data_IF_289988066899
#
_entry.id   IF_289988066899
#
_cell.length_a   1.000
_cell.length_b   1.000
_cell.length_c   1.000
_cell.angle_alpha   90.00
_cell.angle_beta   90.00
_cell.angle_gamma   90.00
#
_symmetry.space_group_name_H-M   'P 1'
#
loop_
_entity.id
_entity.type
_entity.pdbx_description
1 polymer ?
#
# COMPACT_ATOMS: atom_id res chain seq x y z
N UNK A 1 4.44 -14.88 14.89
CA UNK A 1 4.71 -13.78 15.37
C UNK A 1 5.86 -13.68 16.65
N UNK A 2 5.93 -14.48 17.69
CA UNK A 2 7.17 -14.58 18.72
C UNK A 2 8.20 -15.11 17.87
N UNK A 3 8.20 -15.64 17.28
CA UNK A 3 9.50 -16.31 16.69
C UNK A 3 10.22 -15.24 15.80
N UNK A 4 9.56 -14.38 15.36
CA UNK A 4 9.74 -13.00 14.49
C UNK A 4 10.59 -11.62 15.62
N UNK A 5 9.89 -11.76 16.09
CA UNK A 5 10.21 -10.97 17.45
C UNK A 5 11.54 -11.52 18.24
N UNK A 6 11.61 -12.52 18.46
CA UNK A 6 12.75 -13.31 19.11
C UNK A 6 14.20 -13.22 17.84
N UNK A 7 13.83 -12.85 16.74
CA UNK A 7 14.49 -12.75 15.50
C UNK A 7 15.11 -11.25 15.42
N UNK A 8 14.71 -9.66 16.19
CA UNK A 8 14.58 -8.87 15.86
C UNK A 8 13.30 -7.81 15.54
N UNK A 9 12.17 -8.73 14.84
CA UNK A 9 11.43 -7.87 14.15
C UNK A 9 10.31 -7.02 15.08
N UNK A 10 10.59 -5.63 15.28
CA UNK A 10 9.97 -4.97 15.91
C UNK A 10 8.32 -5.15 16.15
N UNK A 11 8.27 -4.67 14.83
CA UNK A 11 6.28 -4.50 14.08
C UNK A 11 6.26 -5.96 13.25
N UNK A 12 5.57 -6.65 13.85
CA UNK A 12 4.76 -7.15 12.40
C UNK A 12 3.02 -7.67 12.99
N UNK A 13 2.59 -7.14 11.52
CA UNK A 13 1.07 -7.64 11.52
C UNK A 13 1.06 -8.23 10.40
N UNK A 14 0.59 -9.71 10.93
CA UNK A 14 0.07 -11.09 9.76
C UNK A 14 -0.81 -10.85 8.78
N UNK A 15 -0.21 -11.11 7.73
CA UNK A 15 -1.59 -10.94 6.39
C UNK A 15 -1.99 -12.28 6.25
N UNK A 16 -2.20 -13.69 7.24
CA UNK A 16 -3.33 -14.44 6.35
C UNK A 16 -4.40 -14.04 7.22
N UNK A 17 -5.30 -14.57 6.05
CA UNK A 17 -6.51 -14.32 5.45
C UNK A 17 -7.11 -13.01 4.95
N UNK A 18 -5.96 -12.57 4.52
CA UNK A 18 -5.73 -11.58 2.98
C UNK A 18 -5.43 -12.36 1.93
N UNK A 19 -4.92 -13.64 2.20
CA UNK A 19 -4.06 -13.85 0.60
C UNK A 19 -4.41 -13.51 -0.63
N UNK A 20 -5.56 -14.14 -0.84
CA UNK A 20 -6.06 -13.96 -2.32
C UNK A 20 -6.15 -12.46 -2.91
N UNK A 21 -6.52 -11.43 -2.38
CA UNK A 21 -6.19 -10.54 -2.58
C UNK A 21 -4.94 -9.62 -2.54
N UNK A 22 -3.97 -10.26 -1.75
CA UNK A 22 -3.14 -9.68 -1.82
C UNK A 22 -1.94 -10.18 -2.80
N UNK A 23 -2.32 -11.72 -3.60
CA UNK A 23 -1.63 -12.07 -4.23
C UNK A 23 -2.16 -11.76 -5.53
N UNK A 24 -3.28 -11.12 -5.78
CA UNK A 24 -3.75 -10.96 -6.89
C UNK A 24 -3.34 -9.16 -6.87
N UNK A 25 -3.51 -8.40 -6.01
CA UNK A 25 -2.45 -7.02 -6.53
C UNK A 25 -1.39 -7.04 -6.77
N UNK A 26 -0.31 -7.87 -5.92
CA UNK A 26 0.86 -7.95 -6.52
C UNK A 26 0.93 -8.93 -7.76
N UNK A 27 0.21 -10.03 -8.13
CA UNK A 27 0.27 -10.19 -10.02
C UNK A 27 -0.60 -9.05 -10.84
N UNK A 28 -1.37 -8.63 -10.49
CA UNK A 28 -1.75 -7.51 -11.91
C UNK A 28 -1.06 -6.17 -11.67
N UNK A 29 -0.14 -5.65 -10.94
CA UNK A 29 0.77 -5.16 -10.90
C UNK A 29 2.03 -4.86 -11.41
N UNK A 30 2.20 -3.50 -12.20
CA UNK A 30 3.10 -3.59 -13.60
C UNK A 30 3.95 -2.55 -12.67
N UNK A 31 5.33 -3.64 -12.88
CA UNK A 31 6.68 -2.38 -12.29
C UNK A 31 6.62 -1.15 -13.49
N UNK A 32 6.45 -1.63 -14.72
CA UNK A 32 7.24 -0.82 -15.51
C UNK A 32 5.95 0.49 -16.24
N UNK A 33 4.70 -0.14 -15.33
CA UNK A 33 3.74 1.17 -15.99
C UNK A 33 3.07 1.51 -14.39
N UNK A 34 2.85 0.76 -13.19
CA UNK A 34 1.72 0.88 -12.75
C UNK A 34 2.46 1.26 -11.47
N UNK A 35 2.07 2.64 -10.28
CA UNK A 35 2.95 2.62 -8.52
C UNK A 35 1.89 2.11 -7.51
N UNK A 36 2.60 1.41 -6.44
CA UNK A 36 2.24 0.31 -6.24
C UNK A 36 2.11 1.49 -4.59
N UNK A 37 0.97 1.58 -3.99
CA UNK A 37 1.05 2.32 -2.31
C UNK A 37 0.35 1.42 -1.14
N UNK A 38 1.52 0.11 -0.85
CA UNK A 38 0.97 -0.86 0.12
C UNK A 38 0.97 -0.44 1.42
N UNK A 39 0.00 -0.52 1.95
CA UNK A 39 0.34 -0.51 3.38
C UNK A 39 0.56 -1.89 4.61
N UNK A 40 0.75 -1.65 5.63
CA UNK A 40 1.70 -2.15 6.40
C UNK A 40 1.57 -3.69 6.47
N UNK A 41 0.35 -4.67 6.39
CA UNK A 41 -0.14 -5.83 5.56
C UNK A 41 0.29 -6.17 4.61
N UNK A 42 0.74 -6.04 3.61
CA UNK A 42 0.82 -6.03 2.32
C UNK A 42 2.06 -6.43 2.02
N UNK A 43 3.01 -7.59 3.57
CA UNK A 43 3.49 -8.26 2.68
C UNK A 43 3.51 -9.58 1.45
N UNK A 44 2.11 -10.39 1.41
CA UNK A 44 2.49 -11.00 0.64
C UNK A 44 1.84 -10.15 -0.98
N UNK A 45 1.72 -9.26 -0.99
CA UNK A 45 1.29 -8.38 -1.76
C UNK A 45 2.71 -7.85 -2.95
N UNK A 46 3.82 -7.16 -1.42
CA UNK A 46 5.20 -7.01 -2.18
C UNK A 46 6.15 -7.99 -2.77
N UNK A 47 5.75 -9.54 -2.16
CA UNK A 47 6.15 -10.67 -2.31
C UNK A 47 6.02 -11.11 -3.91
N UNK A 48 4.55 -10.61 -3.84
CA UNK A 48 4.20 -11.41 -5.38
C UNK A 48 4.35 -10.41 -6.25
N UNK A 49 4.34 -9.35 -6.32
CA UNK A 49 5.04 -8.19 -6.63
C UNK A 49 6.40 -8.43 -7.23
N UNK A 50 7.26 -9.38 -7.12
CA UNK A 50 8.69 -9.72 -7.33
C UNK A 50 9.65 -9.51 -6.17
N UNK A 51 9.19 -8.57 -5.21
CA UNK A 51 9.99 -8.18 -3.57
C UNK A 51 10.45 -9.38 -3.48
N UNK A 52 11.94 -10.04 -3.09
CA UNK A 52 12.84 -11.14 -2.26
C UNK A 52 12.39 -10.87 -0.93
N UNK A 53 12.55 -12.65 -0.05
CA UNK A 53 11.85 -12.72 1.18
C UNK A 53 13.39 -12.04 1.90
N UNK A 54 14.54 -12.10 1.33
CA UNK A 54 15.47 -11.30 2.24
C UNK A 54 15.30 -9.75 1.97
N UNK A 55 14.86 -9.31 1.21
CA UNK A 55 14.57 -7.54 1.01
C UNK A 55 13.28 -7.16 1.97
N UNK A 56 12.57 -8.17 2.35
CA UNK A 56 11.25 -7.75 3.37
C UNK A 56 12.16 -8.39 4.66
N UNK A 57 12.92 -9.13 4.89
CA UNK A 57 13.06 -9.33 6.33
C UNK A 57 14.47 -8.65 7.10
N UNK A 58 15.47 -8.04 5.56
CA UNK A 58 16.02 -6.74 5.98
C UNK A 58 15.52 -5.40 6.30
N UNK A 59 13.96 -4.95 5.89
CA UNK A 59 13.24 -4.31 6.51
C UNK A 59 12.60 -4.40 7.74
N UNK A 60 12.58 -5.90 8.13
CA UNK A 60 11.34 -6.41 8.94
C UNK A 60 12.56 -6.10 10.56
N UNK A 61 13.95 -5.91 10.28
CA UNK A 61 14.54 -6.28 11.26
C UNK A 61 15.66 -5.20 11.27
N UNK A 62 15.33 -4.15 10.51
CA UNK A 62 16.08 -2.89 10.64
C UNK A 62 17.45 -2.91 10.15
N UNK A 63 17.99 -3.77 8.93
CA UNK A 63 19.01 -3.58 8.74
C UNK A 63 19.61 -2.00 7.85
N UNK A 64 20.91 -1.97 7.70
CA UNK A 64 21.36 -0.51 6.60
C UNK A 64 21.24 -1.14 5.44
N UNK A 65 21.21 -1.95 5.10
CA UNK A 65 20.84 -2.15 3.37
C UNK A 65 19.27 -2.72 3.22
N UNK A 66 18.29 -2.46 4.24
CA UNK A 66 17.16 -1.91 3.92
C UNK A 66 17.02 -1.41 3.10
N UNK A 67 16.41 -1.42 1.77
CA UNK A 67 15.85 -0.90 0.59
C UNK A 67 14.93 0.55 0.62
N UNK A 68 13.90 0.07 1.85
CA UNK A 68 12.99 0.92 2.47
C UNK A 68 13.75 2.27 2.78
N UNK A 69 14.77 2.02 3.74
CA UNK A 69 14.41 3.33 4.16
C UNK A 69 16.39 3.25 5.29
N UNK A 70 17.09 1.95 5.05
CA UNK A 70 17.83 2.12 5.80
C UNK A 70 18.14 1.75 7.09
N UNK A 71 17.23 1.30 7.30
CA UNK A 71 17.07 0.67 8.74
C UNK A 71 16.04 1.77 9.66
N UNK A 72 15.83 2.88 8.86
CA UNK A 72 15.10 4.00 9.28
C UNK A 72 13.75 4.09 9.73
N UNK A 73 13.08 3.37 9.26
CA UNK A 73 11.13 3.36 8.66
C UNK A 73 10.72 2.24 10.08
N UNK A 74 9.89 2.18 10.80
CA UNK A 74 9.30 0.89 10.76
C UNK A 74 8.64 -0.61 10.16
N UNK A 75 9.02 -1.69 10.85
CA UNK A 75 9.26 -2.76 9.90
C UNK A 75 7.73 -2.92 9.27
N UNK A 76 7.39 -3.69 8.35
CA UNK A 76 6.20 -3.72 7.30
C UNK A 76 5.99 -2.13 6.72
N UNK A 77 7.26 -1.51 6.62
CA UNK A 77 6.69 -0.52 5.78
C UNK A 77 7.64 -0.58 4.41
N UNK A 78 6.96 -1.25 3.46
CA UNK A 78 7.37 -1.80 2.31
C UNK A 78 8.05 -0.50 0.95
N UNK A 79 9.24 -0.95 0.15
CA UNK A 79 9.35 0.65 -0.75
C UNK A 79 10.13 -0.69 -1.67
N UNK A 80 10.58 -0.16 -2.89
CA UNK A 80 11.07 -0.52 -4.06
C UNK A 80 11.34 0.41 -5.13
N UNK A 81 11.70 1.69 -4.60
CA UNK A 81 11.14 2.48 -6.10
C UNK A 81 11.81 2.49 -7.45
N UNK A 82 12.82 1.83 -7.39
CA UNK A 82 12.74 1.52 -8.87
C UNK A 82 11.76 0.55 -9.66
N UNK A 83 10.84 -0.22 -8.71
CA UNK A 83 9.37 -0.49 -9.46
C UNK A 83 8.71 0.05 -9.20
N UNK A 84 8.30 1.47 -8.72
CA UNK A 84 7.48 2.19 -8.54
C UNK A 84 6.38 2.26 -7.06
N UNK A 85 7.11 1.03 -6.21
CA UNK A 85 6.53 0.52 -5.20
C UNK A 85 7.06 1.90 -3.77
N UNK A 86 6.27 2.31 -3.59
CA UNK A 86 6.27 4.12 -3.08
C UNK A 86 6.16 3.55 -1.53
N UNK A 87 7.17 3.94 -0.96
CA UNK A 87 6.85 4.30 0.65
C UNK A 87 5.58 4.94 1.45
N UNK A 88 5.01 4.46 1.82
CA UNK A 88 4.07 4.90 3.06
C UNK A 88 4.08 5.47 4.07
N UNK A 89 3.71 6.26 4.70
CA UNK A 89 3.01 6.74 6.06
C UNK A 89 2.56 5.65 7.34
N UNK A 90 2.36 5.56 8.39
CA UNK A 90 2.17 5.02 9.61
C UNK A 90 0.69 5.37 9.39
N UNK A 91 0.45 6.78 9.75
CA UNK A 91 -0.74 7.59 9.60
C UNK A 91 -1.39 6.73 8.28
N UNK A 92 -2.76 6.34 8.65
CA UNK A 92 -3.34 4.89 8.00
C UNK A 92 -3.75 6.15 7.04
N UNK A 93 -3.87 4.77 5.63
CA UNK A 93 -4.58 5.66 4.48
C UNK A 93 -4.36 7.26 3.89
N UNK A 94 -3.08 7.97 4.75
CA UNK A 94 -3.09 8.83 3.78
C UNK A 94 -2.00 9.25 3.01
N UNK A 95 -1.51 7.24 2.13
CA UNK A 95 -1.16 7.50 0.87
C UNK A 95 -1.86 7.35 -0.10
N UNK A 96 -3.28 6.88 0.26
CA UNK A 96 -4.72 7.59 -1.08
C UNK A 96 -4.08 8.65 -1.53
N UNK A 97 -3.79 9.72 -1.33
CA UNK A 97 -3.94 11.25 -1.63
C UNK A 97 -2.29 11.31 -2.29
N UNK A 98 -1.87 10.18 -1.67
CA UNK A 98 -0.24 9.87 -2.96
C UNK A 98 -0.45 9.97 -3.84
N UNK A 99 -1.09 8.47 -4.02
CA UNK A 99 -1.62 7.83 -5.10
C UNK A 99 -2.74 8.51 -5.85
N UNK A 100 -3.14 9.13 -5.70
CA UNK A 100 -4.84 10.52 -6.84
C UNK A 100 -3.53 11.35 -7.08
N UNK A 101 -2.41 11.69 -6.37
CA UNK A 101 -1.57 12.24 -6.84
C UNK A 101 -0.58 12.22 -7.84
N UNK A 102 -0.03 10.89 -7.72
CA UNK A 102 0.67 10.10 -8.85
C UNK A 102 -0.19 9.94 -9.95
N UNK A 103 -1.26 9.37 -9.57
CA UNK A 103 -2.15 8.97 -10.96
C UNK A 103 -2.15 10.52 -11.58
N UNK A 104 -2.64 11.54 -10.84
CA UNK A 104 -3.01 13.12 -11.41
C UNK A 104 -1.75 13.56 -12.52
N UNK A 105 -0.55 13.24 -12.29
CA UNK A 105 1.01 13.17 -12.61
C UNK A 105 1.20 12.55 -13.78
N UNK A 106 0.78 11.11 -13.84
CA UNK A 106 0.20 10.14 -14.60
C UNK A 106 -0.62 10.50 -15.55
N UNK A 107 -1.48 11.61 -15.60
CA UNK A 107 -2.19 12.00 -16.57
C UNK A 107 -2.06 12.83 -17.56
N UNK A 108 -1.16 13.92 -16.32
CA UNK A 108 -0.91 14.79 -17.24
C UNK A 108 0.51 14.65 -18.17
N UNK A 109 1.49 14.08 -17.73
CA UNK A 109 2.45 13.43 -18.95
C UNK A 109 2.03 12.40 -19.40
N UNK A 110 0.88 11.98 -19.78
CA UNK A 110 0.13 11.27 -21.20
C UNK A 110 0.83 9.65 -20.54
N UNK A 111 1.16 9.53 -19.18
CA UNK A 111 1.71 8.27 -18.81
C UNK A 111 0.59 7.16 -18.56
N UNK A 112 0.76 5.53 -19.01
CA UNK A 112 -0.39 4.72 -18.96
C UNK A 112 0.02 3.92 -17.72
N UNK A 113 -1.24 2.73 -17.12
CA UNK A 113 -0.55 2.39 -15.83
C UNK A 113 -2.11 3.18 -14.90
N UNK A 114 -1.97 2.51 -13.83
CA UNK A 114 -2.37 3.00 -12.66
C UNK A 114 -1.94 2.88 -11.52
N UNK A 115 -2.34 3.61 -10.58
CA UNK A 115 -1.94 3.67 -8.82
C UNK A 115 -2.51 2.75 -8.27
N UNK A 116 -2.39 1.96 -7.31
CA UNK A 116 -2.57 0.99 -7.03
C UNK A 116 -2.52 1.26 -5.14
N UNK A 117 -3.77 2.05 -4.38
CA UNK A 117 -3.02 1.90 -3.37
C UNK A 117 -4.42 0.86 -1.98
N UNK A 118 -3.78 0.71 -1.16
CA UNK A 118 -4.55 -0.63 -0.29
C UNK A 118 -4.27 -0.22 1.26
N UNK A 119 -5.37 -0.42 1.74
CA UNK A 119 -6.01 -0.32 3.61
C UNK A 119 -6.60 -1.06 3.77
N UNK A 120 -6.77 -1.14 5.27
CA UNK A 120 -8.04 -1.97 5.85
C UNK A 120 -8.91 -1.25 6.02
N UNK A 121 -10.57 -1.84 6.32
CA UNK A 121 -11.16 -1.48 6.18
C UNK A 121 -11.72 -0.02 7.41
N UNK A 122 -11.20 -0.17 8.43
CA UNK A 122 -11.49 1.03 8.92
C UNK A 122 -10.32 2.19 8.61
N UNK A 123 -9.26 2.16 7.69
CA UNK A 123 -8.74 3.46 7.17
C UNK A 123 -9.93 4.07 6.26
N UNK A 124 -10.70 3.43 5.90
CA UNK A 124 -11.48 3.85 5.00
C UNK A 124 -12.56 4.91 5.33
N UNK A 125 -12.73 4.97 6.33
CA UNK A 125 -13.67 6.00 7.65
C UNK A 125 -12.56 7.48 7.55
N UNK A 126 -10.97 7.54 7.29
CA UNK A 126 -10.46 8.66 7.04
C UNK A 126 -10.56 9.40 6.46
N UNK A 127 -10.81 10.97 6.79
CA UNK A 127 -10.79 12.01 5.69
C UNK A 127 -10.05 12.03 4.84
N UNK A 128 -8.91 11.39 4.27
CA UNK A 128 -8.06 11.43 3.26
C UNK A 128 -8.48 10.38 2.82
N UNK A 129 -9.51 9.30 2.66
CA UNK A 129 -9.28 8.18 1.52
C UNK A 129 -10.69 9.28 0.97
N UNK A 130 -11.57 9.97 1.90
CA UNK A 130 -13.08 10.13 0.94
C UNK A 130 -12.22 12.01 0.02
N UNK A 131 -11.26 12.26 0.74
CA UNK A 131 -10.57 13.42 -0.11
C UNK A 131 -9.90 12.41 -1.51
N UNK A 132 -9.32 11.74 -1.42
CA UNK A 132 -8.18 11.05 -2.31
C UNK A 132 -9.48 10.65 -3.61
N UNK A 133 -10.51 10.31 -3.42
CA UNK A 133 -11.78 9.25 -3.65
C UNK A 133 -12.56 10.64 -4.14
N UNK A 134 -12.86 11.47 -3.40
CA UNK A 134 -13.81 12.51 -4.19
C UNK A 134 -12.44 13.39 -5.36
N UNK A 135 -11.38 13.88 -5.20
CA UNK A 135 -10.33 14.25 -5.70
C UNK A 135 -10.55 12.93 -7.00
N UNK A 136 -10.05 12.06 -6.85
CA UNK A 136 -9.67 11.11 -8.19
C UNK A 136 -11.42 11.06 -8.92
N UNK A 137 -12.07 11.04 -8.48
CA UNK A 137 -13.54 10.77 -9.42
C UNK A 137 -13.82 11.97 -9.99
N UNK A 138 -13.62 13.02 -9.30
CA UNK A 138 -13.59 14.32 -9.99
C UNK A 138 -12.55 14.67 -11.43
N UNK A 139 -11.84 14.70 -11.27
CA UNK A 139 -10.57 14.16 -12.32
C UNK A 139 -10.90 13.38 -12.78
N UNK A 140 -11.29 12.61 -12.91
CA UNK A 140 -11.39 11.00 -13.63
C UNK A 140 -9.41 10.53 -13.65
N UNK A 141 -9.09 10.24 -12.48
CA UNK A 141 -7.73 9.64 -12.27
C UNK A 141 -8.03 7.61 -12.49
N UNK A 142 -6.87 7.27 -13.10
CA UNK A 142 -6.78 5.88 -12.85
C UNK A 142 -6.34 5.44 -11.80
N UNK A 143 -7.05 4.68 -10.42
CA UNK A 143 -6.42 4.95 -9.23
C UNK A 143 -7.59 3.67 -8.73
N UNK A 144 -6.86 2.65 -8.26
CA UNK A 144 -7.40 1.60 -7.74
C UNK A 144 -6.99 1.77 -6.17
N UNK A 145 -8.43 2.12 -5.82
CA UNK A 145 -8.58 1.76 -4.03
C UNK A 145 -8.97 0.37 -3.38
N UNK A 146 -8.09 -0.13 -2.88
CA UNK A 146 -8.39 -1.76 -2.08
C UNK A 146 -8.22 -1.63 -1.04
N UNK A 147 -9.62 -1.78 -0.62
CA UNK A 147 -10.45 -2.16 1.03
C UNK A 147 -9.95 -3.06 1.14
N UNK A 148 -9.26 -3.91 1.80
CA UNK A 148 -9.36 -5.17 2.71
C UNK A 148 -9.79 -5.32 4.01
N UNK A 149 -11.09 -5.64 3.91
CA UNK A 149 -12.28 -5.89 4.96
C UNK A 149 -12.10 -6.88 5.42
N UNK A 150 -11.45 -7.09 6.59
CA UNK A 150 -11.14 -8.11 7.78
C UNK A 150 -12.59 -7.97 8.79
N UNK A 151 -13.21 -7.29 9.06
CA UNK A 151 -14.27 -6.61 10.23
C UNK A 151 -13.96 -6.30 11.40
N UNK A 152 -12.55 -5.67 11.50
CA UNK A 152 -11.75 -5.00 12.51
C UNK A 152 -11.15 -3.92 12.32
N UNK A 153 -11.09 -3.09 12.99
CA UNK A 153 -9.68 -2.25 13.31
C UNK A 153 -9.30 -2.22 14.85
N UNK A 154 -8.11 -3.22 14.62
CA UNK A 154 -7.57 -3.30 16.23
C UNK A 154 -8.55 -4.61 16.52
N UNK A 155 -9.11 -3.83 17.49
CA UNK A 155 -9.69 -4.25 18.51
C UNK A 155 -11.67 -3.71 18.18
N UNK A 156 -11.83 -2.73 17.55
CA UNK A 156 -12.82 -1.97 17.32
C UNK A 156 -14.09 -3.44 15.80
N UNK A 157 -15.04 -3.74 15.84
CA UNK A 157 -15.60 -4.37 15.17
C UNK A 157 -16.12 -3.30 14.00
N UNK A 158 -16.06 -3.91 12.63
CA UNK A 158 -16.36 -2.74 11.75
C UNK A 158 -17.91 -2.21 11.90
N UNK A 159 -18.92 -3.15 12.22
CA UNK A 159 -20.21 -2.39 13.12
C UNK A 159 -20.45 -1.35 13.91
N UNK A 160 -19.42 -1.09 14.78
CA UNK A 160 -19.38 0.16 15.28
C UNK A 160 -18.47 1.30 14.78
N UNK A 161 -17.95 0.91 13.76
CA UNK A 161 -16.92 1.76 13.01
C UNK A 161 -17.58 2.19 11.82
N UNK A 162 -18.39 2.10 11.01
CA UNK A 162 -18.95 2.40 9.86
C UNK A 162 -20.63 2.60 9.73
N UNK A 163 -21.02 3.34 8.97
CA UNK A 163 -22.57 3.03 8.85
C UNK A 163 -22.78 1.96 7.62
N UNK A 164 -22.07 1.74 6.54
CA UNK A 164 -22.44 0.63 5.89
C UNK A 164 -21.79 -0.25 5.98
N UNK A 165 -22.65 -1.69 6.12
CA UNK A 165 -22.01 -3.13 6.01
C UNK A 165 -20.84 -3.54 5.06
N UNK A 166 -20.78 -2.88 4.02
CA UNK A 166 -19.75 -2.76 3.15
C UNK A 166 -19.31 -1.18 2.81
N UNK A 167 -18.35 -1.01 3.33
CA UNK A 167 -17.05 -0.04 3.97
C UNK A 167 -17.46 1.19 2.42
N UNK A 168 -17.47 0.02 1.30
CA UNK A 168 -17.00 0.80 -0.23
C UNK A 168 -18.12 1.86 -0.54
N UNK A 169 -19.29 1.00 -0.07
CA UNK A 169 -20.77 1.85 -0.56
C UNK A 169 -21.30 2.68 0.37
N UNK A 170 -20.09 3.38 1.20
CA UNK A 170 -19.88 4.43 1.71
C UNK A 170 -20.25 5.52 0.34
N UNK A 171 -18.88 5.19 -0.16
CA UNK A 171 -18.73 6.15 -1.62
C UNK A 171 -19.61 5.89 -2.74
N UNK A 172 -20.58 4.96 -2.84
CA UNK A 172 -21.56 4.88 -4.02
C UNK A 172 -22.48 5.57 -4.39
N UNK A 173 -22.45 7.51 -3.79
CA UNK A 173 -23.04 8.31 -4.10
C UNK A 173 -22.02 9.13 -5.39
N UNK A 174 -20.11 8.73 -4.79
CA UNK A 174 -19.56 9.48 -5.96
C UNK A 174 -20.10 9.46 -7.75
N UNK A 175 -19.83 10.33 -8.36
CA UNK A 175 -20.01 10.16 -10.04
C UNK A 175 -18.93 9.61 -10.33
N UNK A 176 -18.44 8.98 -11.64
CA UNK A 176 -16.52 8.72 -11.99
C UNK A 176 -16.20 7.51 -10.76
N UNK A 177 -16.99 6.64 -10.55
CA UNK A 177 -16.49 5.65 -9.50
C UNK A 177 -16.90 4.45 -9.78
N UNK A 178 -16.19 2.86 -10.15
CA UNK A 178 -16.65 1.94 -10.37
C UNK A 178 -16.09 1.21 -8.79
N UNK A 179 -17.35 0.14 -8.29
CA UNK A 179 -17.33 -0.04 -6.98
C UNK A 179 -17.46 -1.93 -7.73
N UNK A 180 -16.19 -2.75 -7.39
CA UNK A 180 -16.31 -4.30 -7.07
C UNK A 180 -16.24 -4.34 -5.96
N UNK A 181 -16.65 -5.77 -5.27
CA UNK A 181 -17.04 -6.59 -4.55
C UNK A 181 -16.20 -7.80 -4.48
N UNK A 182 -15.19 -8.34 -3.79
CA UNK A 182 -14.59 -9.57 -3.76
C UNK A 182 -14.51 -10.56 -2.94
N UNK A 183 -14.90 -11.41 -3.28
CA UNK A 183 -14.13 -12.62 -1.65
C UNK A 183 -12.36 -12.70 -2.28
N UNK A 184 -11.97 -11.71 -0.89
CA UNK A 184 -10.50 -11.54 -1.09
C UNK A 184 -9.97 -12.76 -0.17
N UNK A 185 -10.24 -13.84 0.21
CA UNK A 185 -9.66 -15.06 0.47
C UNK A 185 -9.78 -16.02 -0.50
N UNK A 186 -10.50 -15.87 -1.38
CA UNK A 186 -10.45 -16.69 -2.95
C UNK A 186 -9.36 -16.05 -4.18
N UNK A 187 -8.83 -17.02 -4.38
CA UNK A 187 -7.23 -16.08 -5.16
C UNK A 187 -7.75 -16.22 -6.52
N UNK A 188 -8.99 -17.09 -7.22
CA UNK A 188 -9.56 -16.14 -8.33
C UNK A 188 -10.75 -15.31 -8.73
N UNK A 189 -11.43 -15.58 -7.62
CA UNK A 189 -11.94 -13.82 -7.44
C UNK A 189 -11.32 -12.88 -7.28
N UNK A 190 -10.87 -12.26 -6.54
CA UNK A 190 -9.97 -11.68 -6.37
C UNK A 190 -8.77 -11.24 -7.47
N UNK A 191 -8.49 -12.42 -8.56
CA UNK A 191 -7.63 -12.12 -9.83
C UNK A 191 -8.48 -11.22 -10.38
N UNK A 192 -9.53 -12.24 -11.06
CA UNK A 192 -10.80 -11.42 -11.65
C UNK A 192 -10.87 -9.72 -11.21
N UNK A 193 -11.20 -9.46 -10.07
CA UNK A 193 -11.79 -8.27 -9.35
C UNK A 193 -10.53 -7.05 -9.70
N UNK A 194 -9.30 -7.72 -9.57
CA UNK A 194 -8.23 -6.79 -9.83
C UNK A 194 -7.89 -6.50 -11.07
N UNK A 195 -8.39 -7.66 -11.69
CA UNK A 195 -7.87 -7.24 -13.29
C UNK A 195 -9.15 -6.38 -14.40
N UNK A 196 -10.42 -6.96 -13.71
CA UNK A 196 -11.16 -6.12 -14.18
C UNK A 196 -11.04 -4.52 -13.54
N UNK A 197 -10.60 -4.11 -12.54
CA UNK A 197 -10.46 -2.87 -11.92
C UNK A 197 -9.12 -2.43 -12.96
N UNK A 198 -8.28 -2.82 -13.02
CA UNK A 198 -7.00 -2.10 -13.97
C UNK A 198 -7.83 -1.94 -15.19
N UNK A 199 -8.17 -2.39 -15.74
CA UNK A 199 -8.67 -2.77 -17.21
C UNK A 199 -9.81 -1.43 -17.45
N UNK A 200 -10.74 -1.63 -16.24
CA UNK A 200 -11.95 -0.48 -16.39
C UNK A 200 -11.03 1.29 -16.26
N UNK A 201 -9.71 0.90 -15.03
CA UNK A 201 -9.39 2.31 -14.67
C UNK A 201 -8.83 2.97 -15.87
N UNK A 202 -7.96 2.20 -16.70
CA UNK A 202 -6.86 2.72 -17.67
C UNK A 202 -8.37 2.90 -19.07
N UNK A 203 -9.45 1.95 -18.96
CA UNK A 203 -9.85 2.23 -20.43
C UNK A 203 -10.97 3.36 -20.63
N UNK A 204 -10.92 3.75 -18.81
CA UNK A 204 -12.41 5.02 -18.42
C UNK A 204 -11.38 6.21 -18.11
N UNK A 205 -10.18 5.71 -17.74
CA UNK A 205 -10.08 6.86 -16.52
C UNK A 205 -10.59 6.71 -15.87
N UNK A 206 -10.96 6.31 -14.87
CA UNK A 206 -12.08 6.45 -13.48
C UNK A 206 -11.26 5.75 -12.38
N UNK A 207 -11.42 6.14 -11.08
CA UNK A 207 -11.05 5.81 -10.03
C UNK A 207 -12.24 3.95 -9.82
N UNK A 208 -11.73 3.72 -9.79
CA UNK A 208 -11.99 1.99 -8.58
C UNK A 208 -12.32 1.93 -7.58
N UNK A 209 -13.03 1.44 -6.72
CA UNK A 209 -12.88 0.78 -5.59
C UNK A 209 -12.78 -0.70 -5.40
N UNK A 210 -12.03 -1.80 -5.20
CA UNK A 210 -12.01 -3.01 -4.73
C UNK A 210 -12.30 -3.54 -3.05
N UNK A 211 -13.63 -3.64 -2.58
CA UNK A 211 -13.40 -3.95 -1.64
C UNK A 211 -13.80 -5.43 -1.58
N UNK A 212 -12.50 -6.00 -0.99
CA UNK A 212 -12.48 -7.31 -0.75
C UNK A 212 -12.58 -8.14 0.93
N UNK A 213 -13.58 -8.99 0.90
CA UNK A 213 -13.63 -9.85 2.01
C UNK A 213 -12.92 -10.58 2.44
N UNK A 214 -12.15 -10.10 3.52
CA UNK A 214 -11.14 -10.90 4.31
C UNK A 214 -11.46 -11.69 5.41
N UNK A 215 -10.69 -12.01 5.74
CA UNK A 215 -10.10 -12.57 7.83
C UNK A 215 -9.14 -12.36 8.26
N UNK A 216 -9.12 -12.23 9.17
CA UNK A 216 -8.15 -11.87 10.37
C UNK A 216 -7.89 -12.63 11.18
N UNK A 217 -6.91 -13.63 10.71
CA UNK A 217 -6.72 -15.05 11.06
C UNK A 217 -6.30 -14.67 12.99
N UNK A 218 -5.22 -14.15 13.15
CA UNK A 218 -3.80 -14.20 14.06
C UNK A 218 -4.81 -12.47 14.49
N UNK A 219 -3.62 -12.16 15.53
CA UNK A 219 -3.98 -10.79 16.37
C UNK A 219 -3.67 -9.73 14.62
N UNK A 220 -3.78 -8.23 15.33
CA UNK A 220 -4.04 -7.40 14.87
C UNK A 220 -2.33 -6.84 14.28
N UNK A 221 -1.73 -7.22 15.41
CA UNK A 221 -0.20 -7.28 15.54
C UNK A 221 0.36 -7.83 16.51
N UNK A 222 2.03 -7.97 16.49
CA UNK A 222 2.42 -8.66 17.96
C UNK A 222 2.35 -8.16 19.12
N UNK A 223 1.83 -6.97 19.52
CA UNK A 223 1.29 -6.66 20.47
C UNK A 223 -0.07 -6.26 20.74
N UNK A 224 -0.94 -7.38 20.04
CA UNK A 224 -2.28 -7.54 20.48
C UNK A 224 -2.64 -8.82 20.75
N UNK A 225 -3.80 -8.83 21.70
CA UNK A 225 -4.30 -10.10 22.20
C UNK A 225 -5.66 -9.94 21.69
N UNK A 226 -6.15 -10.67 20.03
CA UNK A 226 -7.07 -10.97 19.93
C UNK A 226 -8.54 -11.89 20.65
N UNK A 227 -7.49 -12.58 21.38
CA UNK A 227 -8.65 -13.26 22.56
C UNK A 227 -9.32 -12.52 23.34
N UNK A 228 -8.84 -11.43 24.21
CA UNK A 228 -9.40 -10.42 24.28
C UNK A 228 -10.94 -9.68 23.92
N UNK A 229 -11.04 -9.85 23.20
CA UNK A 229 -12.11 -8.96 22.04
C UNK A 229 -13.13 -10.16 20.97
N UNK A 230 -12.24 -11.09 20.99
CA UNK A 230 -13.11 -12.11 19.86
C UNK A 230 -13.30 -13.46 20.47
N UNK A 231 -14.32 -13.67 20.44
CA UNK A 231 -15.30 -14.63 21.33
C UNK A 231 -14.57 -16.31 20.55
N UNK A 232 -15.01 -17.33 21.06
CA UNK A 232 -13.72 -18.61 20.44
C UNK A 232 -15.04 -19.29 19.27
N UNK A 233 -16.02 -18.87 19.06
CA UNK A 233 -16.68 -19.95 17.59
C UNK A 233 -16.22 -18.78 16.51
N UNK A 234 -16.55 -17.30 16.87
CA UNK A 234 -15.50 -16.33 15.90
C UNK A 234 -13.96 -16.76 15.54
N UNK A 235 -13.00 -16.94 16.13
CA UNK A 235 -11.47 -17.62 16.75
C UNK A 235 -11.77 -19.08 15.85
N UNK A 236 -13.02 -19.47 15.77
CA UNK A 236 -13.36 -21.04 15.28
C UNK A 236 -13.22 -20.68 13.37
N UNK A 237 -14.06 -20.19 13.32
CA UNK A 237 -14.77 -19.56 11.86
C UNK A 237 -13.47 -19.18 11.12
N UNK A 238 -12.74 -18.63 11.94
CA UNK A 238 -11.70 -17.61 10.82
C UNK A 238 -10.12 -18.72 10.87
N UNK A 239 -10.33 -19.61 11.48
CA UNK A 239 -9.43 -20.26 11.29
C UNK A 239 -10.11 -21.55 10.34
N UNK A 240 -11.10 -22.03 10.07
CA UNK A 240 -11.62 -22.43 9.11
C UNK A 240 -11.98 -21.89 7.83
N UNK A 241 -11.71 -20.63 7.73
CA UNK A 241 -11.54 -19.97 6.70
C UNK A 241 -10.38 -19.21 6.00
N UNK A 242 -9.78 -20.07 6.83
CA UNK A 242 -7.52 -19.84 6.10
C UNK A 242 -7.48 -19.99 4.92
N UNK A 243 -7.64 -19.14 3.99
CA UNK A 243 -6.98 -18.70 2.16
C UNK A 243 -6.29 -19.83 2.00
N UNK A 244 -5.48 -20.32 2.63
CA UNK A 244 -3.90 -20.92 2.00
C UNK A 244 -4.81 -22.32 2.37
N UNK A 245 -5.35 -23.02 3.25
CA UNK A 245 -5.64 -24.27 3.29
C UNK A 245 -6.60 -24.51 2.71
N UNK A 246 -7.55 -23.84 2.77
CA UNK A 246 -9.10 -24.02 1.55
C UNK A 246 -8.63 -24.00 -0.41
N UNK A 247 -7.42 -23.34 -0.22
CA UNK A 247 -6.23 -23.54 -1.55
C UNK A 247 -5.65 -24.93 -1.91
N UNK A 248 -4.99 -25.07 -0.96
CA UNK A 248 -4.46 -26.09 -0.76
C UNK A 248 -5.11 -27.70 -1.19
N UNK A 249 -6.31 -27.38 -0.62
CA UNK A 249 -7.64 -28.20 -0.70
C UNK A 249 -7.99 -28.84 -1.73
N UNK A 250 -8.51 -27.46 -2.72
CA UNK A 250 -8.87 -26.90 -3.75
C UNK A 250 -8.01 -27.87 -4.82
N UNK A 251 -6.69 -27.51 -4.35
CA UNK A 251 -5.48 -27.52 -5.81
C UNK A 251 -5.37 -29.75 -5.89
N UNK A 252 -5.62 -30.28 -4.48
CA UNK A 252 -5.79 -31.48 -4.37
C UNK A 252 -6.87 -32.21 -4.82
N UNK A 253 -7.96 -31.56 -4.34
CA UNK A 253 -9.69 -32.29 -5.14
C UNK A 253 -9.70 -32.26 -6.37
N UNK A 254 -9.28 -30.74 -7.42
CA UNK A 254 -9.20 -31.09 -8.55
C UNK A 254 -7.91 -31.45 -9.33
N UNK A 255 -7.17 -32.21 -8.80
CA UNK A 255 -6.18 -32.95 -9.23
C UNK A 255 -5.22 -32.40 -10.09
N UNK A 256 -4.81 -31.17 -9.60
CA UNK A 256 -4.34 -30.33 -10.09
C UNK A 256 -2.55 -30.56 -9.55
N UNK A 257 -2.58 -30.93 -8.23
CA UNK A 257 -1.20 -31.52 -7.37
C UNK A 257 -1.70 -32.25 -7.11
N UNK A 258 -0.52 -33.00 -6.30
CA UNK A 258 -0.96 -34.10 -5.06
C UNK A 258 -0.55 -33.67 -3.86
N UNK A 259 -0.79 -34.37 -2.80
CA UNK A 259 -0.06 -33.91 -1.29
C UNK A 259 1.79 -33.36 -1.22
N UNK A 260 2.00 -34.42 -2.01
CA UNK A 260 4.05 -34.63 -1.77
C UNK A 260 4.36 -33.78 -2.85
N UNK A 261 3.86 -32.63 -3.87
CA UNK A 261 4.15 -32.05 -4.80
C UNK A 261 4.04 -30.99 -3.92
N UNK A 262 3.09 -30.34 -3.23
CA UNK A 262 2.91 -29.55 -2.40
C UNK A 262 3.63 -29.35 -1.21
N UNK A 263 4.03 -30.43 -0.59
CA UNK A 263 4.65 -30.66 0.79
C UNK A 263 6.18 -29.92 -0.40
N UNK A 264 6.44 -30.59 -1.36
CA UNK A 264 7.79 -30.69 -1.90
C UNK A 264 7.86 -28.58 -1.91
N UNK A 265 6.75 -28.20 -2.54
CA UNK A 265 6.46 -26.69 -2.48
C UNK A 265 6.85 -26.22 -1.19
N UNK A 266 6.43 -26.73 -0.38
CA UNK A 266 6.55 -25.76 0.70
C UNK A 266 8.01 -25.84 1.65
N UNK A 267 8.60 -27.22 1.26
CA UNK A 267 10.18 -27.50 1.94
C UNK A 267 10.96 -26.87 1.18
N UNK A 268 10.69 -26.26 -0.09
CA UNK A 268 11.51 -25.69 -1.22
C UNK A 268 11.71 -24.14 -0.37
N UNK A 269 9.94 -23.62 -0.19
CA UNK A 269 10.03 -22.10 0.59
C UNK A 269 10.70 -21.93 1.65
N UNK A 270 10.18 -23.29 2.35
CA UNK A 270 11.04 -23.30 3.95
C UNK A 270 12.66 -22.81 3.86
N UNK A 271 13.51 -24.12 2.83
CA UNK A 271 14.86 -23.86 2.53
C UNK A 271 14.87 -22.03 1.89
N UNK A 272 14.57 -21.80 1.75
CA UNK A 272 14.72 -20.44 0.46
C UNK A 272 14.58 -18.91 1.50
N UNK A 273 13.73 -19.35 2.24
CA UNK A 273 13.06 -18.61 3.78
C UNK A 273 14.43 -18.44 4.56
N UNK A 274 14.72 -20.04 4.81
CA UNK A 274 16.25 -19.86 6.16
C UNK A 274 17.16 -19.52 5.05
N UNK A 275 17.62 -19.21 4.21
CA UNK A 275 18.41 -18.89 3.46
C UNK A 275 18.48 -17.35 3.32
N UNK A 276 17.35 -16.40 3.16
CA UNK A 276 17.21 -14.81 3.38
C UNK A 276 17.37 -14.56 4.30
N UNK A 277 16.93 -15.45 5.32
CA UNK A 277 17.12 -14.92 6.79
C UNK A 277 18.42 -14.99 7.39
N UNK A 278 19.40 -16.41 7.09
CA UNK A 278 20.53 -15.88 7.15
C UNK A 278 21.01 -14.74 6.46
N UNK A 279 21.22 -14.87 5.25
CA UNK A 279 22.31 -13.23 4.57
C UNK A 279 21.22 -11.91 4.75
N UNK A 280 20.09 -11.93 5.45
CA UNK A 280 19.62 -10.78 6.20
C UNK A 280 20.51 -10.35 7.68
N UNK A 281 19.99 -11.65 8.37
CA UNK A 281 21.12 -11.56 9.91
C UNK A 281 22.68 -10.91 9.54
N UNK A 282 23.54 -11.47 8.95
CA UNK A 282 24.22 -11.36 8.52
C UNK A 282 24.89 -10.11 8.08
N UNK A 283 23.79 -8.70 7.23
CA UNK A 283 23.75 -7.81 7.00
C UNK A 283 24.00 -6.59 8.34
N UNK A 284 25.07 -5.53 7.99
CA UNK A 284 25.25 -4.72 9.04
C UNK A 284 23.99 -3.91 9.58
N UNK A 285 24.62 -3.75 10.69
CA UNK A 285 22.78 -2.74 11.64
C UNK A 285 23.58 -1.21 10.82
N UNK A 286 22.16 -0.53 10.94
CA UNK A 286 22.74 1.18 10.87
C UNK A 286 23.52 1.27 11.67
N UNK A 287 24.31 2.42 11.26
CA UNK A 287 25.09 3.50 12.03
C UNK A 287 24.43 4.30 12.93
N UNK A 288 24.36 4.56 14.14
CA UNK A 288 23.60 5.45 15.18
C UNK A 288 23.76 6.92 14.56
N UNK A 289 24.40 7.34 14.16
CA UNK A 289 25.32 8.49 13.68
C UNK A 289 24.29 9.10 13.02
N UNK A 290 23.96 8.01 11.44
CA UNK A 290 23.12 8.41 10.66
C UNK A 290 21.44 8.49 11.14
N UNK A 291 21.29 8.40 12.16
CA UNK A 291 19.47 8.58 12.25
C UNK A 291 19.04 9.78 12.06
N UNK A 292 19.69 10.83 11.96
CA UNK A 292 19.33 11.93 11.23
C UNK A 292 19.29 12.21 9.83
N UNK A 293 19.72 11.12 9.10
CA UNK A 293 20.01 11.57 7.88
C UNK A 293 18.54 11.97 7.31
N UNK A 294 18.05 12.54 5.76
CA UNK A 294 17.25 11.90 5.38
C UNK A 294 15.66 12.40 6.08
N UNK A 295 15.94 13.38 7.26
CA UNK A 295 14.52 13.59 7.98
C UNK A 295 13.70 14.49 7.36
N UNK A 296 15.17 15.53 6.62
CA UNK A 296 14.40 16.59 6.09
C UNK A 296 15.68 16.45 4.64
N UNK A 297 15.01 16.87 3.68
CA UNK A 297 15.45 17.11 2.05
C UNK A 297 17.07 17.58 2.68
N UNK A 298 17.76 17.69 1.60
CA UNK A 298 19.12 18.29 1.44
C UNK A 298 18.38 19.51 1.05
N UNK A 299 19.31 20.85 2.33
CA UNK A 299 19.17 21.89 2.09
C UNK A 299 18.69 22.12 0.25
N UNK A 300 17.73 22.57 0.20
CA UNK A 300 17.45 23.19 -1.19
C UNK A 300 18.62 24.48 -1.39
N UNK A 301 19.40 24.06 -2.32
CA UNK A 301 20.25 25.35 -3.09
C UNK A 301 19.53 26.28 -3.54
N UNK A 302 18.86 27.11 -3.27
CA UNK A 302 18.22 28.10 -4.01
C UNK A 302 19.35 28.17 -5.40
N UNK A 303 19.13 28.45 -6.60
CA UNK A 303 19.81 28.67 -7.87
C UNK A 303 20.17 30.29 -7.59
N UNK A 304 21.17 30.34 -7.65
CA UNK A 304 21.61 31.69 -6.95
C UNK A 304 21.17 32.82 -8.02
N UNK A 305 19.59 32.85 -7.91
CA UNK A 305 18.94 34.31 -8.65
C UNK A 305 19.79 35.35 -7.98
N UNK A 306 20.32 35.99 -9.22
CA UNK A 306 20.66 36.85 -9.11
C UNK A 306 19.62 37.95 -8.09
N UNK A 307 20.11 38.06 -7.12
CA UNK A 307 19.23 39.33 -6.26
C UNK A 307 18.94 40.65 -7.01
N UNK A 308 17.65 40.58 -7.41
CA UNK A 308 17.08 41.22 -8.55
C UNK A 308 17.57 43.11 -7.27
N UNK A 309 18.15 43.71 -8.36
CA UNK A 309 18.56 45.31 -7.55
C UNK A 309 16.86 45.61 -7.17
N UNK A 310 16.51 46.07 -5.98
CA UNK A 310 15.41 46.55 -5.38
C UNK A 310 15.22 48.13 -6.69
N UNK A 311 14.44 47.91 -7.42
CA UNK A 311 14.33 49.47 -8.45
C UNK A 311 13.29 49.64 -8.07
N UNK A 312 14.14 50.82 -7.09
CA UNK A 312 13.14 52.43 -5.93
C UNK A 312 12.51 52.70 -6.75
N UNK A 313 12.34 52.84 -8.05
CA UNK A 313 11.61 53.46 -9.00
C UNK A 313 10.16 52.88 -9.77
N UNK A 314 10.18 51.75 -9.59
CA UNK A 314 9.08 50.72 -10.13
C UNK A 314 7.93 51.43 -9.49
N UNK A 315 6.74 51.07 -10.07
CA UNK A 315 5.58 50.97 -9.78
C UNK A 315 4.71 49.93 -8.32
N UNK A 316 4.96 50.70 -7.14
CA UNK A 316 4.27 50.30 -6.16
C UNK A 316 3.28 49.60 -6.44
N UNK A 317 2.99 47.65 -5.99
CA UNK A 317 2.27 47.19 -6.06
C UNK A 317 1.96 46.73 -4.92
N UNK A 318 0.62 45.32 -4.71
CA UNK A 318 0.50 44.85 -3.78
C UNK A 318 1.28 43.64 -3.53
N UNK A 319 1.90 43.07 -1.96
CA UNK A 319 2.54 42.04 -2.04
C UNK A 319 0.95 40.69 -3.08
N UNK A 320 0.01 40.83 -2.73
CA UNK A 320 -0.88 40.14 -3.48
C UNK A 320 -0.61 39.95 -5.14
N UNK A 321 -0.79 41.12 -5.71
CA UNK A 321 0.08 41.43 -7.17
C UNK A 321 1.32 41.15 -7.10
N UNK A 322 2.08 41.09 -6.64
CA UNK A 322 3.20 40.32 -6.88
C UNK A 322 3.53 38.92 -7.06
N UNK A 323 2.90 38.37 -5.98
CA UNK A 323 2.73 36.94 -5.89
C UNK A 323 1.85 36.12 -6.91
N UNK A 324 0.85 36.96 -7.28
CA UNK A 324 0.10 36.51 -8.66
C UNK A 324 0.64 36.64 -9.84
N UNK A 325 1.55 37.90 -10.17
CA UNK A 325 2.15 38.08 -11.29
C UNK A 325 3.15 37.17 -11.39
N UNK A 326 4.19 36.80 -10.22
CA UNK A 326 5.61 35.90 -10.47
C UNK A 326 4.76 34.76 -10.90
N UNK A 327 3.73 33.82 -9.66
CA UNK A 327 3.09 32.84 -10.45
C UNK A 327 2.31 32.48 -11.64
N UNK A 328 2.17 33.20 -12.49
CA UNK A 328 1.68 33.47 -14.34
C UNK A 328 2.85 33.58 -14.62
N UNK A 329 3.41 33.97 -14.63
CA UNK A 329 5.12 34.05 -14.98
C UNK A 329 5.80 32.94 -14.97
N UNK A 330 5.70 31.82 -13.89
CA UNK A 330 6.09 30.63 -13.50
C UNK A 330 5.38 30.07 -14.31
N UNK A 331 4.10 29.53 -14.24
CA UNK A 331 2.89 28.59 -14.98
C UNK A 331 3.25 29.53 -17.02
N UNK A 332 4.00 29.81 -17.11
CA UNK A 332 4.13 30.31 -18.06
C UNK A 332 5.34 29.86 -18.64
N UNK A 333 6.65 29.86 -17.95
CA UNK A 333 7.95 29.37 -18.50
C UNK A 333 8.59 27.95 -17.71
N UNK A 334 7.84 27.47 -16.65
CA UNK A 334 8.01 26.45 -16.39
C UNK A 334 6.89 25.23 -17.05
N UNK A 335 6.73 24.54 -17.57
CA UNK A 335 5.81 22.99 -18.11
C UNK A 335 5.55 22.78 -17.34
N UNK A 336 6.56 22.16 -16.03
CA UNK A 336 6.45 21.13 -14.96
C UNK A 336 5.63 21.32 -13.71
N UNK A 337 5.12 23.33 -13.68
CA UNK A 337 3.96 23.76 -12.70
C UNK A 337 2.69 24.14 -13.11
N UNK A 338 1.57 23.16 -12.15
CA UNK A 338 0.24 22.93 -12.02
C UNK A 338 0.14 23.29 -11.09
N UNK A 339 -1.77 23.72 -10.71
CA UNK A 339 -1.97 23.57 -9.52
C UNK A 339 -3.51 23.12 -9.66
#
# INVERSE_FOLDING_TARGET
SYLLQSLGWSYHAPYAGHDGIQLAMGQVFDKDTDFLFPYYRDMLTVLSAGMTAEEIILNGISKATDLTSGGRHMSNHFSKMEWHIENVSSATATHDLHAAGVARAMVYYGQKGVAITSHGESAASEGYVYEAINGASNERLPVIFVFQDNGYGISVPKKDQTANRKVADNFSGFKNLRIIHCNGKDVFDSMNAMTEAKEYAIANRTPVIVQANCVRIGSHSNSDKHTLYRDENELTYVKSADPLYKFHRMLIRYGRFTEEELKEIADLAAKDLKAANRKAMAAPDPDPSTVKDYVLPEPYQPQKYKEGVQNEEGEKETLVTAINKTLKAEFRHNPDTFI
#
